data_IF_210086099952
#
_entry.id   IF_210086099952
#
_cell.length_a   1.000
_cell.length_b   1.000
_cell.length_c   1.000
_cell.angle_alpha   90.00
_cell.angle_beta   90.00
_cell.angle_gamma   90.00
#
_symmetry.space_group_name_H-M   'P 1'
#
loop_
_entity.id
_entity.type
_entity.pdbx_description
1 polymer ?
#
# COMPACT_ATOMS: atom_id res chain seq x y z
N UNK A 1 -15.69 -3.85 12.80
CA UNK A 1 -14.45 -4.01 13.71
C UNK A 1 -13.47 -5.49 13.24
N UNK A 2 -13.53 -6.31 13.38
CA UNK A 2 -13.04 -7.54 13.18
C UNK A 2 -12.72 -8.03 11.75
N UNK A 3 -14.01 -7.88 10.68
CA UNK A 3 -13.79 -8.19 9.44
C UNK A 3 -13.03 -7.57 8.98
N UNK A 4 -12.33 -5.77 9.32
CA UNK A 4 -12.08 -4.73 8.69
C UNK A 4 -10.84 -4.95 8.81
N UNK A 5 -10.17 -5.60 10.30
CA UNK A 5 -9.07 -6.31 10.58
C UNK A 5 -8.27 -7.09 9.77
N UNK A 6 -9.47 -8.03 9.68
CA UNK A 6 -8.79 -9.47 8.90
C UNK A 6 -8.47 -8.87 7.22
N UNK A 7 -9.57 -8.00 7.00
CA UNK A 7 -8.57 -7.49 5.60
C UNK A 7 -7.62 -6.94 5.33
N UNK A 8 -7.49 -5.56 6.49
CA UNK A 8 -6.10 -5.36 6.41
C UNK A 8 -4.81 -6.13 6.72
N UNK A 9 -5.13 -7.12 7.55
CA UNK A 9 -3.81 -8.20 7.74
C UNK A 9 -3.49 -8.59 6.37
N UNK A 10 -4.56 -8.91 5.97
CA UNK A 10 -4.27 -9.89 3.92
C UNK A 10 -3.41 -8.40 3.50
N UNK A 11 -3.83 -6.94 3.50
CA UNK A 11 -3.07 -6.34 2.47
C UNK A 11 -1.74 -6.28 3.51
N UNK A 12 -1.42 -5.99 4.93
CA UNK A 12 -0.30 -5.91 5.26
C UNK A 12 0.31 -7.04 5.13
N UNK A 13 0.07 -8.80 5.23
CA UNK A 13 1.23 -9.23 4.31
C UNK A 13 1.41 -9.47 2.61
N UNK A 14 0.99 -8.69 2.20
CA UNK A 14 1.77 -8.39 1.23
C UNK A 14 2.41 -7.54 1.20
N UNK A 15 2.12 -6.10 2.01
CA UNK A 15 3.36 -5.10 1.95
C UNK A 15 4.48 -6.37 2.72
N UNK A 16 4.35 -6.84 3.53
CA UNK A 16 5.94 -7.78 4.00
C UNK A 16 6.50 -8.83 2.78
N UNK A 17 5.79 -9.52 1.97
CA UNK A 17 6.26 -9.76 0.88
C UNK A 17 6.81 -9.13 -0.24
N UNK A 18 6.25 -7.51 -0.50
CA UNK A 18 6.86 -6.65 -1.44
C UNK A 18 8.42 -6.44 -0.53
N UNK A 19 8.56 -5.85 0.72
CA UNK A 19 9.31 -5.62 1.93
C UNK A 19 10.60 -6.77 1.39
N UNK A 20 10.24 -7.71 1.66
CA UNK A 20 11.57 -9.05 1.25
C UNK A 20 11.78 -9.17 0.07
N UNK A 21 11.22 -8.96 -0.96
CA UNK A 21 11.68 -8.71 -1.73
C UNK A 21 12.69 -7.30 -2.78
N UNK A 22 12.18 -6.40 -1.70
CA UNK A 22 13.39 -5.52 -2.21
C UNK A 22 14.59 -5.61 -1.31
N UNK A 23 14.28 -6.60 -0.05
CA UNK A 23 15.59 -6.79 0.72
C UNK A 23 16.56 -7.92 0.32
N UNK A 24 15.67 -8.48 -0.44
CA UNK A 24 16.25 -9.62 -1.20
C UNK A 24 17.34 -9.11 -2.41
N UNK A 25 16.65 -8.22 -3.22
CA UNK A 25 16.90 -6.85 -4.14
C UNK A 25 18.71 -7.20 -3.61
N UNK A 26 17.80 -5.46 -2.89
CA UNK A 26 19.35 -4.86 -1.88
C UNK A 26 20.15 -5.75 -1.80
N UNK A 27 20.00 -7.57 -1.41
CA UNK A 27 21.33 -8.01 -0.47
C UNK A 27 22.32 -8.24 -1.81
N UNK A 28 21.79 -8.78 -3.00
CA UNK A 28 22.20 -9.07 -3.81
C UNK A 28 22.87 -8.32 -4.97
N UNK A 29 22.76 -7.14 -4.83
CA UNK A 29 23.43 -5.72 -5.76
C UNK A 29 24.74 -5.01 -4.52
N UNK A 30 25.58 -5.98 -4.27
CA UNK A 30 26.40 -5.29 -2.89
C UNK A 30 27.29 -4.71 -3.93
N UNK A 31 27.39 -4.33 -5.34
CA UNK A 31 28.20 -3.81 -6.01
C UNK A 31 27.97 -3.04 -7.03
N UNK A 32 27.70 -1.66 -7.21
CA UNK A 32 26.97 -0.59 -7.91
C UNK A 32 27.66 -0.95 -9.69
N UNK A 33 28.48 -1.82 -10.02
CA UNK A 33 28.96 -2.50 -11.56
C UNK A 33 27.85 -3.50 -11.72
N UNK A 34 27.52 -4.37 -10.34
CA UNK A 34 27.04 -5.68 -10.58
C UNK A 34 25.21 -5.10 -11.43
N UNK A 35 24.67 -4.24 -10.89
CA UNK A 35 23.08 -3.88 -10.87
C UNK A 35 22.97 -4.33 -12.54
N UNK A 36 23.90 -3.50 -13.41
CA UNK A 36 23.24 -3.44 -15.28
C UNK A 36 23.13 -5.02 -15.53
N UNK A 37 24.59 -6.07 -15.16
CA UNK A 37 24.57 -7.01 -15.74
C UNK A 37 24.02 -7.90 -14.66
N UNK A 38 23.81 -7.80 -13.52
CA UNK A 38 22.82 -8.67 -13.00
C UNK A 38 21.33 -8.20 -13.35
N UNK A 39 21.11 -7.41 -13.80
CA UNK A 39 19.54 -7.02 -14.67
C UNK A 39 19.45 -7.64 -16.12
N UNK A 40 20.12 -7.66 -16.74
CA UNK A 40 20.12 -8.12 -18.34
C UNK A 40 19.86 -10.37 -18.12
N UNK A 41 18.36 -10.22 -18.58
CA UNK A 41 18.51 -11.37 -18.91
C UNK A 41 17.96 -13.06 -17.50
N UNK A 42 18.51 -11.58 -16.38
CA UNK A 42 18.48 -12.42 -15.06
C UNK A 42 17.63 -12.55 -14.20
N UNK A 43 17.97 -13.32 -13.24
CA UNK A 43 17.01 -13.64 -11.90
C UNK A 43 16.69 -11.94 -11.64
N UNK A 44 17.23 -11.40 -11.15
CA UNK A 44 16.55 -9.63 -11.17
C UNK A 44 15.30 -8.89 -12.25
N UNK A 45 15.56 -9.00 -13.42
CA UNK A 45 14.91 -8.77 -14.42
C UNK A 45 13.33 -9.24 -13.57
N UNK A 46 13.34 -10.78 -13.77
CA UNK A 46 12.38 -11.21 -13.36
C UNK A 46 11.78 -11.24 -11.58
N UNK A 47 12.47 -11.11 -10.95
CA UNK A 47 11.94 -10.43 -9.54
C UNK A 47 11.22 -9.02 -9.57
N UNK A 48 11.87 -7.69 -10.62
CA UNK A 48 11.27 -6.66 -10.95
C UNK A 48 10.25 -6.59 -11.57
N UNK A 49 10.09 -7.24 -12.83
CA UNK A 49 8.85 -7.79 -13.31
C UNK A 49 7.55 -8.24 -12.10
N UNK A 50 7.64 -8.98 -11.36
CA UNK A 50 7.40 -9.66 -10.68
C UNK A 50 6.83 -8.19 -9.30
N UNK A 51 7.90 -7.52 -9.05
CA UNK A 51 8.25 -6.71 -8.42
C UNK A 51 6.73 -5.58 -8.92
N UNK A 52 7.03 -5.20 -9.68
CA UNK A 52 5.93 -4.59 -10.64
C UNK A 52 4.65 -4.92 -10.91
N UNK A 53 4.51 -6.14 -11.11
CA UNK A 53 2.95 -6.47 -11.32
C UNK A 53 3.00 -6.54 -9.55
N UNK A 54 3.41 -7.49 -8.57
CA UNK A 54 3.00 -7.41 -7.04
C UNK A 54 2.32 -5.92 -7.00
N UNK A 55 3.57 -5.12 -6.95
CA UNK A 55 2.99 -3.69 -6.18
C UNK A 55 1.80 -2.94 -6.96
N UNK A 56 1.90 -3.23 -8.20
CA UNK A 56 0.41 -2.79 -9.43
C UNK A 56 -0.66 -3.34 -9.07
N UNK A 57 -0.85 -4.78 -8.95
CA UNK A 57 -1.92 -5.45 -8.18
C UNK A 57 -2.28 -4.87 -6.72
N UNK A 58 -1.50 -5.28 -5.79
CA UNK A 58 -1.61 -4.50 -4.61
C UNK A 58 -2.25 -3.47 -4.00
N UNK A 59 -1.47 -2.42 -5.39
CA UNK A 59 -1.72 -1.22 -4.86
C UNK A 59 -3.65 -0.87 -5.80
N UNK A 60 -3.91 -2.06 -6.82
CA UNK A 60 -5.12 -1.59 -7.65
C UNK A 60 -6.10 -2.39 -6.70
N UNK A 61 -5.59 -3.35 -5.67
CA UNK A 61 -6.51 -4.37 -4.89
C UNK A 61 -6.51 -3.23 -3.57
N UNK A 62 -6.02 -2.32 -3.33
CA UNK A 62 -6.20 -0.89 -1.92
C UNK A 62 -6.64 0.01 -2.39
N UNK A 63 -6.68 0.14 -3.20
CA UNK A 63 -7.36 1.66 -4.19
C UNK A 63 -8.69 0.89 -4.44
N UNK A 64 -9.05 -0.49 -4.60
CA UNK A 64 -10.44 -0.61 -4.80
C UNK A 64 -10.85 -0.96 -3.46
N UNK A 65 -10.45 -1.16 -2.23
CA UNK A 65 -11.07 -1.34 -0.71
C UNK A 65 -10.96 -0.23 -0.19
N UNK A 66 -10.18 0.93 -0.12
CA UNK A 66 -10.38 2.54 0.37
C UNK A 66 -11.71 3.03 -0.37
N UNK A 67 -11.95 2.64 -2.01
CA UNK A 67 -13.48 3.16 -2.64
C UNK A 67 -14.25 2.64 -2.03
N UNK A 68 -14.27 1.16 -2.00
CA UNK A 68 -15.62 0.21 -1.16
C UNK A 68 -15.77 1.14 -0.07
N UNK A 69 -14.71 1.60 0.74
CA UNK A 69 -14.93 2.44 1.85
C UNK A 69 -15.51 3.72 2.04
N UNK A 70 -15.29 4.26 1.23
CA UNK A 70 -15.54 5.51 0.67
C UNK A 70 -16.89 5.65 0.04
N UNK A 71 -17.22 4.70 -0.43
CA UNK A 71 -18.65 5.00 -1.36
C UNK A 71 -19.46 4.38 -0.44
N UNK A 72 -19.28 3.35 0.18
CA UNK A 72 -20.53 2.62 1.44
C UNK A 72 -20.42 2.78 2.69
N UNK A 73 -18.72 2.17 3.08
CA UNK A 73 -18.90 1.97 4.52
C UNK A 73 -18.83 3.24 5.35
N UNK A 74 -18.04 4.54 4.65
CA UNK A 74 -18.33 5.81 5.43
C UNK A 74 -19.32 6.59 5.40
N UNK A 75 -19.98 6.50 4.60
CA UNK A 75 -21.88 7.04 4.36
C UNK A 75 -22.32 6.41 4.94
N UNK A 76 -22.23 4.67 5.21
CA UNK A 76 -23.31 4.12 6.39
C UNK A 76 -22.74 4.82 7.59
N UNK A 77 -21.60 4.82 8.18
CA UNK A 77 -21.66 5.14 9.40
C UNK A 77 -21.76 6.62 9.81
N UNK A 78 -21.37 7.70 8.65
CA UNK A 78 -21.93 8.74 9.02
C UNK A 78 -23.44 8.89 9.15
N UNK A 79 -24.24 8.27 8.10
CA UNK A 79 -25.55 7.79 7.90
C UNK A 79 -26.43 7.07 10.28
N UNK A 80 -25.60 5.95 10.54
CA UNK A 80 -25.95 5.77 11.58
C UNK A 80 -24.97 6.27 12.63
N UNK A 81 -24.26 6.69 13.03
CA UNK A 81 -23.53 7.41 13.63
C UNK A 81 -23.52 8.84 14.18
N UNK A 82 -24.00 9.41 13.10
CA UNK A 82 -24.24 11.16 12.92
C UNK A 82 -23.04 12.07 13.34
N UNK A 83 -23.14 13.47 13.91
CA UNK A 83 -22.01 14.15 14.02
C UNK A 83 -21.09 13.62 14.68
N UNK A 84 -21.01 12.88 15.91
CA UNK A 84 -19.87 12.29 16.47
C UNK A 84 -18.62 11.57 15.68
N UNK A 85 -19.22 10.79 14.54
CA UNK A 85 -17.80 10.16 13.75
C UNK A 85 -17.95 11.35 12.15
N UNK A 86 -18.12 12.61 11.84
CA UNK A 86 -17.64 13.12 11.51
C UNK A 86 -16.15 13.36 11.10
N UNK A 87 -15.29 13.92 12.47
CA UNK A 87 -13.98 14.34 12.27
C UNK A 87 -12.82 13.04 11.70
N UNK A 88 -13.96 11.85 12.50
CA UNK A 88 -12.80 10.66 12.41
C UNK A 88 -12.80 10.02 10.47
N UNK A 89 -14.05 10.31 10.15
CA UNK A 89 -14.51 9.54 8.34
C UNK A 89 -13.55 10.98 7.62
N UNK A 90 -13.55 12.09 8.04
CA UNK A 90 -12.72 13.60 7.46
C UNK A 90 -11.50 13.08 7.02
N UNK A 91 -10.68 12.82 8.85
CA UNK A 91 -8.79 12.48 8.93
C UNK A 91 -9.19 10.84 7.80
N UNK A 92 -9.98 9.46 7.82
CA UNK A 92 -9.78 8.49 7.36
C UNK A 92 -9.46 9.41 5.74
N UNK A 93 -10.52 9.55 5.00
CA UNK A 93 -10.60 10.54 3.73
C UNK A 93 -9.43 11.10 3.36
N UNK A 94 -8.84 11.48 4.21
CA UNK A 94 -7.20 12.45 4.15
C UNK A 94 -6.41 11.75 4.15
N UNK A 95 -6.15 10.74 4.74
CA UNK A 95 -5.56 9.62 4.96
C UNK A 95 -5.30 8.71 3.64
N UNK A 96 -6.26 8.26 2.79
CA UNK A 96 -6.96 7.20 1.60
C UNK A 96 -6.06 8.72 0.28
N UNK A 97 -6.74 9.99 0.59
CA UNK A 97 -5.53 10.80 -0.81
C UNK A 97 -4.22 10.78 -0.87
N UNK A 98 -3.52 10.80 0.34
CA UNK A 98 -2.08 10.75 0.67
C UNK A 98 -2.15 9.62 0.09
N UNK A 99 -2.41 8.41 0.56
CA UNK A 99 -2.21 6.73 0.13
C UNK A 99 -2.36 6.78 -1.29
N UNK A 100 -3.46 7.44 -2.13
CA UNK A 100 -3.60 7.39 -3.01
C UNK A 100 -2.89 8.23 -4.23
N UNK A 101 -1.97 9.04 -3.99
CA UNK A 101 -1.00 10.14 -4.22
C UNK A 101 0.54 9.26 -4.18
N UNK A 102 0.47 8.42 -3.12
CA UNK A 102 2.07 7.60 -2.76
C UNK A 102 2.07 6.26 -3.34
N UNK A 103 0.96 5.55 -3.88
CA UNK A 103 0.04 4.96 -4.61
C UNK A 103 0.84 5.17 -6.43
N UNK A 104 0.24 6.40 -6.60
CA UNK A 104 0.41 6.97 -7.76
C UNK A 104 1.89 7.29 -7.97
N UNK A 105 2.88 7.98 -6.98
CA UNK A 105 4.37 8.30 -7.24
C UNK A 105 5.15 6.72 -7.29
N UNK A 106 4.85 5.62 -6.70
CA UNK A 106 5.37 4.13 -6.57
C UNK A 106 5.29 3.50 -7.65
N UNK A 107 4.10 3.86 -8.32
CA UNK A 107 4.01 3.55 -9.77
C UNK A 107 4.55 4.20 -10.43
N UNK A 108 4.72 5.21 -11.05
CA UNK A 108 6.01 6.06 -11.72
C UNK A 108 7.23 5.30 -11.30
N UNK A 109 7.95 5.53 -10.15
CA UNK A 109 9.26 4.81 -10.05
C UNK A 109 9.16 3.72 -10.43
N UNK A 110 8.33 2.62 -10.12
CA UNK A 110 8.73 1.05 -10.90
C UNK A 110 8.65 1.29 -12.22
N UNK A 111 8.16 2.16 -12.94
CA UNK A 111 7.81 2.33 -14.26
C UNK A 111 9.14 3.16 -15.01
N UNK A 112 9.96 3.99 -14.34
CA UNK A 112 11.28 4.32 -14.24
C UNK A 112 12.28 3.51 -14.07
N UNK A 113 11.91 2.57 -12.82
CA UNK A 113 13.29 1.30 -12.80
C UNK A 113 13.32 0.75 -13.80
N UNK A 114 11.90 0.12 -14.38
CA UNK A 114 11.95 -1.02 -16.10
C UNK A 114 12.44 -0.38 -17.22
N UNK A 115 12.53 0.96 -17.36
CA UNK A 115 12.78 1.53 -18.51
C UNK A 115 14.72 1.90 -18.13
N UNK A 116 15.14 1.96 -16.92
CA UNK A 116 15.99 2.21 -17.20
C UNK A 116 16.57 1.83 -15.42
N UNK A 117 17.29 0.51 -15.58
CA UNK A 117 17.31 0.09 -14.20
C UNK A 117 18.67 0.10 -13.66
N UNK A 118 18.32 1.45 -12.91
CA UNK A 118 20.25 1.92 -12.49
C UNK A 118 19.69 1.93 -10.89
N UNK A 119 21.04 2.26 -10.26
CA UNK A 119 20.80 1.71 -8.40
C UNK A 119 20.11 3.11 -8.10
N UNK A 120 20.32 4.51 -8.91
CA UNK A 120 19.29 5.05 -8.20
C UNK A 120 18.13 5.02 -8.08
N UNK A 121 17.44 4.64 -9.97
CA UNK A 121 16.04 4.24 -10.12
C UNK A 121 16.02 3.33 -8.67
N UNK A 122 16.59 1.78 -8.46
CA UNK A 122 16.11 1.02 -7.60
C UNK A 122 15.92 2.15 -5.68
N UNK A 123 17.29 2.84 -6.14
CA UNK A 123 16.50 3.58 -4.82
C UNK A 123 15.28 4.31 -4.11
N UNK A 124 15.31 4.50 -5.33
CA UNK A 124 13.68 5.74 -5.63
C UNK A 124 12.41 4.78 -5.32
N UNK A 125 12.65 3.72 -6.21
CA UNK A 125 11.50 2.82 -6.03
C UNK A 125 11.31 2.71 -4.85
N UNK A 126 12.61 1.61 -3.91
CA UNK A 126 12.03 1.36 -2.78
C UNK A 126 12.43 2.40 -1.51
N UNK A 127 12.21 4.02 -1.67
CA UNK A 127 11.71 4.87 -1.02
C UNK A 127 10.49 4.72 -0.95
N UNK A 128 10.15 5.00 -2.27
CA UNK A 128 8.82 5.29 -2.32
C UNK A 128 8.18 4.10 -1.94
N UNK A 129 8.08 2.71 -2.02
CA UNK A 129 7.55 1.74 -1.24
C UNK A 129 7.66 1.87 0.31
N UNK A 130 8.89 1.88 0.94
CA UNK A 130 9.00 1.86 2.37
C UNK A 130 7.89 3.40 3.04
N UNK A 131 7.74 4.57 2.25
CA UNK A 131 6.79 5.70 1.98
C UNK A 131 5.45 5.44 2.47
N UNK A 132 4.97 4.28 1.40
CA UNK A 132 3.63 3.66 1.11
C UNK A 132 3.59 2.70 2.30
N UNK A 133 4.21 1.88 2.66
CA UNK A 133 3.98 0.89 3.93
C UNK A 133 4.00 1.51 5.14
N UNK A 134 4.78 2.44 5.62
CA UNK A 134 4.41 3.16 6.97
C UNK A 134 3.27 3.76 6.92
N UNK A 135 2.50 4.59 5.49
CA UNK A 135 1.30 5.30 5.60
C UNK A 135 0.36 4.21 5.71
N UNK A 136 0.45 3.62 4.96
CA UNK A 136 -0.94 2.21 4.79
C UNK A 136 -1.22 1.82 6.32
N UNK A 137 -0.15 1.31 7.05
CA UNK A 137 0.16 0.92 8.65
C UNK A 137 -0.22 1.76 9.25
N UNK A 138 0.32 2.71 9.03
CA UNK A 138 -0.74 3.89 10.13
C UNK A 138 -1.68 4.08 10.03
N UNK A 139 -2.40 3.94 9.03
CA UNK A 139 -3.49 4.56 8.71
C UNK A 139 -4.82 2.98 8.61
N UNK A 140 -4.38 2.00 8.93
CA UNK A 140 -5.07 0.57 9.12
C UNK A 140 -5.05 0.55 10.62
N UNK A 141 -4.12 0.65 11.32
CA UNK A 141 -3.78 1.19 12.87
C UNK A 141 -4.88 2.15 13.41
N UNK A 142 -4.77 3.19 12.77
CA UNK A 142 -5.58 4.36 13.27
C UNK A 142 -7.69 3.85 13.14
N UNK A 143 -7.68 3.40 11.75
CA UNK A 143 -8.91 3.19 11.45
C UNK A 143 -9.42 2.11 12.32
N UNK A 144 -8.46 0.63 12.25
CA UNK A 144 -9.48 -0.62 13.35
C UNK A 144 -9.52 0.08 14.75
N UNK A 145 -8.58 0.91 14.85
CA UNK A 145 -8.65 1.41 16.52
C UNK A 145 -10.13 2.44 16.54
N UNK A 146 -10.31 2.92 15.96
CA UNK A 146 -11.84 3.80 16.13
C UNK A 146 -12.95 3.47 15.47
N UNK A 147 -13.00 2.23 14.68
CA UNK A 147 -14.07 1.95 13.75
C UNK A 147 -14.11 0.55 14.37
N UNK A 148 -13.49 0.05 15.48
CA UNK A 148 -13.84 -1.11 15.58
C UNK A 148 -15.09 -1.57 16.16
N UNK A 149 -15.59 -0.49 17.45
CA UNK A 149 -16.93 -0.56 18.41
C UNK A 149 -17.87 -0.06 17.44
N UNK A 150 -17.46 1.61 16.97
CA UNK A 150 -18.87 2.19 16.26
C UNK A 150 -19.00 1.02 14.83
N UNK A 151 -18.21 0.59 13.55
CA UNK A 151 -18.89 -0.91 12.89
C UNK A 151 -19.36 -2.09 13.66
N UNK A 152 -19.70 -2.11 14.48
CA UNK A 152 -20.26 -3.12 15.18
C UNK A 152 -21.28 -2.55 16.10
N UNK A 153 -21.65 -1.41 16.74
CA UNK A 153 -22.48 -1.14 17.72
C UNK A 153 -23.65 -0.61 16.67
N UNK A 154 -23.26 0.04 15.41
CA UNK A 154 -24.32 0.92 14.35
C UNK A 154 -24.30 -0.63 13.30
N UNK A 155 -24.26 -1.55 13.69
CA UNK A 155 -24.32 -2.78 12.36
C UNK A 155 -23.86 -2.41 10.92
N UNK A 156 -22.87 -1.43 11.09
CA UNK A 156 -22.86 -1.11 9.65
C UNK A 156 -22.25 -2.31 9.14
N UNK A 157 -22.60 -2.90 7.41
CA UNK A 157 -22.06 -4.03 6.62
C UNK A 157 -20.45 -3.63 6.04
N UNK A 158 -19.61 -4.89 6.20
CA UNK A 158 -18.03 -4.27 5.61
C UNK A 158 -18.51 -6.01 4.64
#
# INVERSE_FOLDING_TARGET
GRRLAAIHDMYRAELDGVARLLAQIRARVAQPGELAPALAGTQLARNMAMFGTACGRDCALLQNHHDIEEQWMFPALSSAGGAALAPVIARLMAEHRLIHALIGDLHRAAEALVVDPGAAAFARCAEGFAALDRAIRSHFGYEETVLEEPLGALRVPI
#
